data_IF_722172824426
#
_entry.id   IF_722172824426
#
_cell.length_a   1.000
_cell.length_b   1.000
_cell.length_c   1.000
_cell.angle_alpha   90.00
_cell.angle_beta   90.00
_cell.angle_gamma   90.00
#
_symmetry.space_group_name_H-M   'P 1'
#
loop_
_entity.id
_entity.type
_entity.pdbx_description
1 polymer ?
#
# COMPACT_ATOMS: atom_id res chain seq x y z
N UNK A 1 -8.33 15.45 9.66
CA UNK A 1 -7.35 15.12 9.70
C UNK A 1 -6.64 13.58 8.79
N UNK A 2 -8.23 12.99 8.67
CA UNK A 2 -8.32 11.89 7.77
C UNK A 2 -8.61 12.19 6.42
N UNK A 3 -9.22 13.48 6.04
CA UNK A 3 -9.33 13.95 4.80
C UNK A 3 -8.26 14.09 3.80
N UNK A 4 -7.27 15.00 4.50
CA UNK A 4 -6.08 15.55 3.95
C UNK A 4 -5.06 13.92 3.71
N UNK A 5 -5.68 12.95 4.74
CA UNK A 5 -4.75 11.25 4.35
C UNK A 5 -4.58 10.86 3.21
N UNK A 6 -5.92 11.06 2.94
CA UNK A 6 -7.12 10.13 1.96
C UNK A 6 -6.50 10.91 0.42
N UNK A 7 -6.90 12.42 0.60
CA UNK A 7 -6.22 13.08 -0.52
C UNK A 7 -4.71 12.72 -0.85
N UNK A 8 -3.83 13.06 0.07
CA UNK A 8 -2.40 12.74 -0.21
C UNK A 8 -2.40 10.99 -0.79
N UNK A 9 -2.50 9.88 -0.14
CA UNK A 9 -2.50 9.01 0.04
C UNK A 9 -2.96 8.56 -2.04
N UNK A 10 -4.17 9.11 -1.94
CA UNK A 10 -5.17 8.85 -3.26
C UNK A 10 -4.59 9.51 -4.52
N UNK A 11 -3.81 10.82 -4.26
CA UNK A 11 -3.35 11.85 -5.36
C UNK A 11 -2.43 10.94 -6.22
N UNK A 12 -2.59 10.90 -7.17
CA UNK A 12 -1.34 10.61 -8.66
C UNK A 12 -0.89 11.94 -9.61
N UNK A 13 0.05 11.56 -9.89
CA UNK A 13 1.13 10.32 -10.29
C UNK A 13 1.80 10.49 -8.76
N UNK A 14 2.73 9.27 -8.30
CA UNK A 14 3.39 8.87 -7.00
C UNK A 14 3.99 7.95 -7.19
N UNK A 15 5.04 7.68 -6.42
CA UNK A 15 5.44 6.41 -6.10
C UNK A 15 5.43 5.48 -4.52
N UNK A 16 4.41 4.75 -4.84
CA UNK A 16 4.23 4.03 -4.04
C UNK A 16 4.82 2.53 -3.77
N UNK A 17 5.29 2.01 -2.72
CA UNK A 17 6.18 0.90 -2.68
C UNK A 17 5.38 0.37 -1.21
N UNK A 18 5.04 -1.01 -1.50
CA UNK A 18 4.47 -1.64 -0.33
C UNK A 18 5.61 -2.97 0.77
N UNK A 19 6.18 -2.54 1.62
CA UNK A 19 6.62 -3.07 3.04
C UNK A 19 5.94 -4.87 2.89
N UNK A 20 6.45 -5.81 2.90
CA UNK A 20 5.67 -6.80 3.41
C UNK A 20 7.22 -8.12 4.14
N UNK A 21 6.62 -9.20 4.70
CA UNK A 21 7.69 -10.07 4.98
C UNK A 21 6.80 -11.54 5.20
N UNK A 22 7.67 -12.18 5.25
CA UNK A 22 7.27 -13.91 5.46
C UNK A 22 7.02 -14.00 7.01
N UNK A 23 6.17 -15.40 7.65
CA UNK A 23 6.25 -15.48 8.59
C UNK A 23 7.97 -15.60 9.60
N UNK A 24 8.68 -15.86 8.96
CA UNK A 24 10.00 -15.84 9.43
C UNK A 24 10.90 -15.16 9.30
N UNK A 25 10.38 -14.12 8.72
CA UNK A 25 10.60 -12.51 8.75
C UNK A 25 11.76 -12.40 7.40
N UNK A 26 11.52 -13.17 6.25
CA UNK A 26 11.92 -12.73 4.98
C UNK A 26 11.61 -11.78 4.75
N UNK A 27 12.11 -10.56 4.22
CA UNK A 27 11.78 -9.65 3.89
C UNK A 27 11.60 -9.31 2.27
N UNK A 28 10.18 -8.09 1.61
CA UNK A 28 9.92 -8.34 0.26
C UNK A 28 9.58 -6.23 0.48
N UNK A 29 9.92 -6.14 -0.80
CA UNK A 29 9.16 -4.52 -1.24
C UNK A 29 9.01 -4.64 -2.81
N UNK A 30 7.64 -3.93 -2.90
CA UNK A 30 7.26 -4.09 -4.39
C UNK A 30 6.47 -2.57 -4.50
N UNK A 31 6.72 -2.43 -5.87
CA UNK A 31 5.97 -0.86 -5.93
C UNK A 31 5.23 -0.95 -6.74
N UNK A 32 3.69 -0.55 -5.91
CA UNK A 32 2.28 -0.92 -5.88
C UNK A 32 1.95 0.50 -6.21
N UNK A 33 1.02 0.70 -7.58
CA UNK A 33 0.31 1.96 -7.91
C UNK A 33 -1.34 1.47 -7.65
N UNK A 34 -1.71 0.25 -7.36
CA UNK A 34 -2.79 -0.02 -7.14
C UNK A 34 -3.95 -0.45 -5.61
N UNK A 35 -2.78 0.53 -4.91
CA UNK A 35 -3.62 0.66 -3.21
C UNK A 35 -4.25 1.98 -3.97
N UNK A 36 -5.76 2.18 -2.38
CA UNK A 36 -6.60 3.18 -2.89
C UNK A 36 -6.78 3.59 -1.53
N UNK A 37 -7.53 4.22 -0.73
CA UNK A 37 -8.26 4.58 0.40
C UNK A 37 -9.88 4.48 0.09
N UNK A 38 -10.10 4.03 0.23
CA UNK A 38 -11.98 3.65 0.00
C UNK A 38 -12.80 4.56 1.31
N UNK A 39 -11.94 4.54 2.56
CA UNK A 39 -12.16 5.43 3.71
C UNK A 39 -11.13 6.10 4.48
N UNK A 40 -11.54 6.40 5.56
CA UNK A 40 -10.21 6.72 6.68
C UNK A 40 -9.63 5.86 7.02
N UNK A 41 -10.03 4.75 7.12
CA UNK A 41 -9.09 3.73 7.57
C UNK A 41 -8.90 2.02 6.85
N UNK A 42 -9.72 2.31 5.44
CA UNK A 42 -9.49 0.94 4.79
C UNK A 42 -9.05 1.53 3.50
N UNK A 43 -7.96 0.46 2.83
CA UNK A 43 -7.34 0.64 1.76
C UNK A 43 -7.98 -0.91 0.69
N UNK A 44 -8.08 -0.65 -0.73
CA UNK A 44 -7.88 -1.23 -1.40
C UNK A 44 -7.03 -1.70 -1.95
N UNK A 45 -6.11 -3.30 -2.78
CA UNK A 45 -5.07 -3.32 -3.61
C UNK A 45 -5.37 -4.27 -4.32
N UNK A 46 -5.18 -4.20 -5.55
CA UNK A 46 -4.91 -5.51 -6.40
C UNK A 46 -3.28 -5.84 -6.26
N UNK A 47 -3.55 -7.27 -6.48
CA UNK A 47 -2.27 -8.09 -6.22
C UNK A 47 -2.02 -9.43 -7.49
N UNK A 48 -0.88 -9.23 -7.80
CA UNK A 48 -0.29 -10.41 -8.99
C UNK A 48 -0.69 -11.85 -7.58
N UNK A 49 -0.76 -13.08 -7.91
CA UNK A 49 0.00 -14.17 -7.33
C UNK A 49 1.39 -14.28 -7.26
N UNK A 50 2.13 -13.21 -6.49
CA UNK A 50 3.44 -13.46 -6.18
C UNK A 50 3.88 -13.01 -4.69
N UNK A 51 5.41 -12.94 -4.53
CA UNK A 51 5.65 -12.72 -2.96
C UNK A 51 5.12 -11.73 -2.12
N UNK A 52 4.62 -10.79 -2.15
CA UNK A 52 3.80 -10.10 -1.65
C UNK A 52 2.55 -10.28 -1.20
N UNK A 53 1.83 -10.94 -2.41
CA UNK A 53 0.85 -11.44 -1.46
C UNK A 53 0.56 -12.92 -0.54
N UNK A 54 1.76 -13.55 -1.53
CA UNK A 54 2.23 -14.81 -0.25
C UNK A 54 2.35 -14.73 1.13
N UNK A 55 3.20 -13.45 1.34
CA UNK A 55 3.87 -12.79 2.92
C UNK A 55 2.81 -12.53 3.35
N UNK A 56 1.52 -11.33 2.45
CA UNK A 56 0.45 -11.66 3.81
C UNK A 56 -0.53 -12.14 4.17
N UNK A 57 -0.78 -13.30 3.13
CA UNK A 57 -1.03 -14.48 3.85
C UNK A 57 -0.53 -15.23 5.42
N UNK A 58 0.58 -15.30 4.86
CA UNK A 58 0.72 -15.61 6.31
C UNK A 58 1.64 -15.18 7.46
N UNK A 59 1.29 -13.42 6.76
CA UNK A 59 2.15 -12.54 7.70
C UNK A 59 1.18 -11.27 7.33
N UNK A 60 -0.04 -10.61 8.01
CA UNK A 60 -1.02 -9.51 7.81
C UNK A 60 -0.35 -8.46 7.71
N UNK A 61 1.14 -7.86 8.62
CA UNK A 61 1.90 -7.05 8.76
C UNK A 61 2.47 -6.19 7.35
N UNK A 62 2.36 -5.16 6.97
CA UNK A 62 2.45 -4.37 6.32
C UNK A 62 3.08 -2.89 6.19
N UNK A 63 3.67 -2.20 5.52
CA UNK A 63 4.24 -0.96 5.30
C UNK A 63 3.99 -0.26 4.22
N UNK A 64 3.04 0.62 3.90
CA UNK A 64 3.41 1.29 2.65
C UNK A 64 3.87 3.02 2.30
N UNK A 65 4.62 2.61 1.90
CA UNK A 65 5.58 4.23 1.87
C UNK A 65 5.52 5.14 0.40
N UNK A 66 4.70 6.41 0.66
CA UNK A 66 4.25 7.10 -0.92
C UNK A 66 5.41 8.18 -0.50
N UNK A 67 5.68 8.52 -1.44
CA UNK A 67 6.89 9.86 -2.19
C UNK A 67 6.26 10.67 -3.29
N UNK A 68 6.11 11.84 -2.76
CA UNK A 68 6.14 12.85 -4.25
C UNK A 68 7.53 13.58 -4.14
N UNK A 69 7.80 13.21 -5.34
CA UNK A 69 9.26 14.19 -6.45
C UNK A 69 9.15 15.64 -5.63
N UNK A 70 10.28 15.77 -5.19
CA UNK A 70 10.49 17.17 -5.08
C UNK A 70 11.29 17.71 -6.84
N UNK A 71 11.93 18.97 -6.38
CA UNK A 71 12.96 19.78 -7.43
C UNK A 71 14.38 18.33 -6.95
N UNK A 72 14.72 18.22 -5.77
CA UNK A 72 15.82 17.88 -5.25
C UNK A 72 15.46 16.91 -4.08
N UNK A 73 16.39 16.01 -4.03
CA UNK A 73 15.95 14.76 -3.49
C UNK A 73 15.26 14.94 -1.51
N UNK A 74 16.06 16.21 -1.31
CA UNK A 74 15.60 16.73 0.10
C UNK A 74 14.35 17.53 0.49
N UNK A 75 14.01 17.88 -0.90
CA UNK A 75 12.39 18.58 -1.31
C UNK A 75 11.69 17.08 -0.78
N UNK A 76 11.65 15.83 -0.94
CA UNK A 76 10.96 14.85 -1.32
C UNK A 76 10.18 14.99 -0.18
N UNK A 77 9.02 14.45 -0.21
CA UNK A 77 7.63 14.75 1.07
C UNK A 77 7.42 12.96 1.10
N UNK A 78 6.92 12.49 1.76
CA UNK A 78 6.47 11.22 1.62
C UNK A 78 5.61 11.14 3.19
N UNK A 79 4.90 9.75 3.49
CA UNK A 79 4.18 9.35 4.50
C UNK A 79 4.34 7.76 4.50
N UNK A 80 4.41 7.14 5.39
CA UNK A 80 4.35 5.78 5.79
C UNK A 80 2.92 5.59 6.51
N UNK A 81 2.34 4.46 5.74
CA UNK A 81 1.05 3.56 6.46
C UNK A 81 1.35 2.37 6.87
N UNK A 82 0.99 2.25 8.02
CA UNK A 82 1.03 1.23 8.80
C UNK A 82 0.14 0.43 8.42
N UNK A 83 -0.36 -1.01 7.88
CA UNK A 83 -1.18 -1.73 7.66
C UNK A 83 -1.81 -3.08 8.00
N UNK A 84 -2.29 -3.52 8.06
CA UNK A 84 -2.66 -5.25 8.64
C UNK A 84 -3.86 -5.75 7.20
N UNK A 85 -3.79 -6.53 6.42
CA UNK A 85 -4.55 -7.40 5.87
C UNK A 85 -5.59 -8.26 6.90
N UNK A 86 -6.83 -7.58 6.55
CA UNK A 86 -8.04 -8.11 7.06
C UNK A 86 -8.36 -8.51 6.32
N UNK A 87 -8.52 -9.10 4.92
CA UNK A 87 -9.87 -10.38 3.70
C UNK A 87 -8.76 -9.97 2.86
N UNK A 88 -9.12 -10.76 1.79
CA UNK A 88 -8.74 -11.02 0.76
C UNK A 88 -9.95 -11.69 -0.34
N UNK A 89 -9.99 -11.60 -1.23
CA UNK A 89 -11.52 -11.78 -2.27
C UNK A 89 -10.74 -12.19 -3.40
N UNK A 90 -10.74 -13.32 -4.13
CA UNK A 90 -10.79 -13.34 -5.17
C UNK A 90 -12.11 -13.77 -6.46
N UNK A 91 -13.07 -13.18 -5.85
CA UNK A 91 -13.76 -12.99 -6.90
C UNK A 91 -15.02 -11.80 -6.12
N UNK A 92 -15.98 -10.65 -6.82
CA UNK A 92 -16.76 -9.99 -5.98
C UNK A 92 -17.16 -9.00 -7.67
N UNK A 93 -18.26 -8.19 -7.07
CA UNK A 93 -18.47 -6.98 -8.44
C UNK A 93 -17.42 -6.55 -8.78
N UNK A 94 -17.06 -6.03 -10.15
CA UNK A 94 -16.50 -5.26 -10.28
C UNK A 94 -16.80 -3.73 -10.06
N UNK A 95 -15.60 -3.14 -9.73
CA UNK A 95 -15.46 -1.33 -8.99
C UNK A 95 -15.23 -0.85 -9.95
N UNK A 96 -17.09 0.08 -10.18
CA UNK A 96 -16.45 0.86 -11.25
C UNK A 96 -15.57 1.95 -10.59
#
# INVERSE_FOLDING_TARGET
MSAKLMEYFNRQPRIGVLGTASKDGIVDVAVMGSLQMIDEKTITAAFARGRTFANLQENPNAVYMIMNQGSEILDWKGIRVYLRMREYVTSGPQLE
#
